data_IF_038497012660
#
_entry.id   IF_038497012660
#
_cell.length_a   1.000
_cell.length_b   1.000
_cell.length_c   1.000
_cell.angle_alpha   90.00
_cell.angle_beta   90.00
_cell.angle_gamma   90.00
#
_symmetry.space_group_name_H-M   'P 1'
#
loop_
_entity.id
_entity.type
_entity.pdbx_description
1 polymer ?
#
# COMPACT_ATOMS: atom_id res chain seq x y z
N UNK A 1 2.48 -6.24 -14.71
CA UNK A 1 3.43 -5.95 -13.70
C UNK A 1 3.52 -7.38 -13.28
N UNK A 2 2.33 -8.27 -13.12
CA UNK A 2 2.30 -9.53 -11.83
C UNK A 2 3.29 -10.83 -12.05
N UNK A 3 3.32 -10.66 -13.98
CA UNK A 3 3.67 -12.15 -14.44
C UNK A 3 5.44 -11.47 -14.87
N UNK A 4 5.70 -10.44 -14.86
CA UNK A 4 7.11 -10.17 -14.80
C UNK A 4 7.48 -10.32 -13.34
N UNK A 5 6.78 -10.08 -12.43
CA UNK A 5 7.48 -10.18 -11.21
C UNK A 5 7.73 -11.91 -10.74
N UNK A 6 6.99 -12.75 -11.16
CA UNK A 6 6.83 -13.86 -10.78
C UNK A 6 7.67 -14.76 -11.65
N UNK A 7 8.28 -14.35 -13.20
CA UNK A 7 9.29 -14.92 -13.66
C UNK A 7 10.43 -14.50 -13.79
N UNK A 8 10.71 -13.88 -12.67
CA UNK A 8 11.97 -13.25 -11.84
C UNK A 8 12.66 -13.36 -10.60
N UNK A 9 11.53 -14.09 -10.08
CA UNK A 9 11.65 -14.67 -8.39
C UNK A 9 11.50 -15.94 -8.44
N UNK A 10 12.31 -16.75 -7.20
CA UNK A 10 12.12 -17.80 -6.79
C UNK A 10 11.53 -17.82 -5.72
N UNK A 11 11.39 -16.09 -5.05
CA UNK A 11 10.49 -16.53 -3.53
C UNK A 11 9.17 -16.68 -3.56
N UNK A 12 8.64 -17.12 -2.58
CA UNK A 12 6.86 -17.04 -1.85
C UNK A 12 6.93 -15.41 -2.52
N UNK A 13 5.50 -15.09 -3.16
CA UNK A 13 5.20 -13.76 -3.48
C UNK A 13 3.55 -13.81 -2.94
N UNK A 14 3.52 -12.78 -2.49
CA UNK A 14 1.63 -12.16 -1.78
C UNK A 14 1.23 -11.14 -2.49
N UNK A 15 0.98 -10.34 -3.23
CA UNK A 15 0.20 -9.67 -3.65
C UNK A 15 -1.19 -8.78 -2.92
N UNK A 16 -0.79 -7.63 -2.26
CA UNK A 16 -2.11 -6.60 -1.71
C UNK A 16 -2.53 -5.60 -2.83
N UNK A 17 -3.76 -5.61 -2.32
CA UNK A 17 -5.06 -4.98 -3.58
C UNK A 17 -5.28 -4.31 -2.92
N UNK A 18 -6.07 -2.92 -3.38
CA UNK A 18 -6.95 -2.24 -2.75
C UNK A 18 -7.92 -2.65 -3.16
N UNK A 19 -9.03 -3.09 -2.55
CA UNK A 19 -10.05 -3.62 -3.02
C UNK A 19 -11.31 -2.69 -3.98
N UNK A 20 -11.16 -1.40 -3.29
CA UNK A 20 -12.17 -0.87 -3.65
C UNK A 20 -11.94 0.43 -5.16
N UNK A 21 -11.00 -0.39 -6.18
CA UNK A 21 -10.49 0.77 -7.00
C UNK A 21 -9.66 -0.89 -8.30
N UNK A 22 -10.51 -1.63 -7.86
CA UNK A 22 -10.33 -2.74 -9.03
C UNK A 22 -11.43 -3.12 -9.38
N UNK A 23 -11.18 -3.45 -10.59
CA UNK A 23 -13.18 -4.04 -11.39
C UNK A 23 -12.85 -5.24 -10.58
N UNK A 24 -14.82 -5.28 -11.39
CA UNK A 24 -14.99 -7.24 -11.04
C UNK A 24 -14.27 -8.22 -11.51
N UNK A 25 -14.50 -7.89 -13.31
CA UNK A 25 -13.40 -8.81 -14.17
C UNK A 25 -12.58 -9.01 -13.36
N UNK A 26 -11.12 -8.04 -12.88
CA UNK A 26 -10.21 -8.66 -12.09
C UNK A 26 -10.09 -9.47 -11.00
N UNK A 27 -10.87 -8.74 -10.30
CA UNK A 27 -11.65 -9.81 -8.81
C UNK A 27 -11.71 -11.14 -9.31
N UNK A 28 -12.58 -11.47 -10.62
CA UNK A 28 -12.73 -12.79 -10.47
C UNK A 28 -11.97 -13.26 -11.52
N UNK A 29 -10.64 -13.16 -12.06
CA UNK A 29 -9.72 -13.25 -12.53
C UNK A 29 -8.38 -13.67 -11.80
N UNK A 30 -8.18 -12.71 -10.97
CA UNK A 30 -7.06 -12.94 -9.55
C UNK A 30 -6.77 -14.66 -9.13
N UNK A 31 -8.03 -14.78 -8.30
CA UNK A 31 -8.29 -16.46 -7.71
C UNK A 31 -7.88 -17.22 -8.72
N UNK A 32 -7.80 -17.64 -10.21
CA UNK A 32 -7.39 -18.44 -10.62
C UNK A 32 -5.86 -17.84 -11.14
N UNK A 33 -5.63 -17.08 -11.53
CA UNK A 33 -3.88 -16.48 -11.52
C UNK A 33 -3.17 -17.05 -10.60
N UNK A 34 -3.74 -16.62 -9.11
CA UNK A 34 -2.91 -17.30 -7.58
C UNK A 34 -2.39 -18.12 -7.47
N UNK A 35 -4.04 -18.69 -8.46
CA UNK A 35 -3.80 -20.83 -8.27
C UNK A 35 -3.01 -21.19 -9.54
N UNK A 36 -2.31 -20.73 -10.91
CA UNK A 36 -2.06 -21.26 -11.89
C UNK A 36 -0.40 -20.50 -11.51
N UNK A 37 -0.35 -19.67 -11.05
CA UNK A 37 1.29 -18.87 -10.90
C UNK A 37 1.75 -19.25 -9.58
N UNK A 38 0.84 -19.56 -8.71
CA UNK A 38 1.55 -20.09 -7.47
C UNK A 38 1.91 -18.90 -6.81
N UNK A 39 0.48 -17.73 -6.73
CA UNK A 39 1.21 -16.44 -5.48
C UNK A 39 0.14 -16.19 -4.57
N UNK A 40 0.27 -16.25 -3.56
CA UNK A 40 -0.89 -15.62 -2.32
C UNK A 40 -1.00 -13.92 -2.81
N UNK A 41 -2.59 -13.81 -2.46
CA UNK A 41 -2.98 -12.27 -2.50
C UNK A 41 -3.89 -12.27 -1.85
N UNK A 42 -4.59 -10.73 -1.18
CA UNK A 42 -4.97 -10.29 -0.31
C UNK A 42 -5.76 -8.64 -0.96
N UNK A 43 -7.31 -8.84 -0.75
CA UNK A 43 -7.56 -7.67 -1.26
C UNK A 43 -8.03 -6.78 0.38
N UNK A 44 -7.50 -5.43 0.53
CA UNK A 44 -7.32 -4.52 1.85
C UNK A 44 -8.26 -3.30 1.50
N UNK A 45 -8.53 -3.10 2.53
CA UNK A 45 -9.20 -1.33 2.54
C UNK A 45 -9.44 -1.08 3.64
N UNK A 46 -9.27 0.30 3.82
CA UNK A 46 -9.73 1.64 5.16
C UNK A 46 -10.54 2.59 4.58
N UNK A 47 -11.43 2.03 5.64
CA UNK A 47 -12.41 3.41 5.30
C UNK A 47 -11.50 5.05 5.57
N UNK A 48 -11.89 6.02 4.50
CA UNK A 48 -11.45 7.38 5.06
C UNK A 48 -12.04 7.90 6.24
N UNK A 49 -10.97 8.71 7.18
CA UNK A 49 -11.52 9.11 8.46
C UNK A 49 -12.44 10.27 8.10
N UNK A 50 -13.26 10.83 9.18
CA UNK A 50 -14.25 11.78 9.08
C UNK A 50 -13.49 13.16 9.15
N UNK A 51 -12.29 13.20 9.87
CA UNK A 51 -11.47 14.07 10.23
C UNK A 51 -10.73 14.49 9.00
N UNK A 52 -10.61 14.15 8.01
CA UNK A 52 -9.04 13.99 7.33
C UNK A 52 -9.69 14.40 6.02
N UNK A 53 -9.72 15.77 5.66
CA UNK A 53 -9.88 15.96 4.48
C UNK A 53 -10.20 15.37 3.00
N UNK A 54 -11.47 15.58 2.87
CA UNK A 54 -11.19 14.10 1.38
C UNK A 54 -11.13 14.81 0.04
N UNK A 55 -10.35 14.24 -0.70
CA UNK A 55 -10.13 13.76 -1.95
C UNK A 55 -11.50 13.86 -2.89
N UNK A 56 -12.15 14.63 -4.25
CA UNK A 56 -13.46 14.24 -4.86
C UNK A 56 -12.15 13.23 -6.01
N UNK A 57 -11.58 13.73 -6.64
CA UNK A 57 -11.45 13.28 -7.82
C UNK A 57 -10.79 11.74 -7.48
N UNK A 58 -11.59 10.65 -8.48
CA UNK A 58 -11.00 9.22 -8.19
C UNK A 58 -9.42 8.75 -8.06
N UNK A 59 -8.17 10.03 -8.85
CA UNK A 59 -6.89 9.47 -9.13
C UNK A 59 -6.51 10.34 -8.19
N UNK A 60 -6.74 11.21 -7.54
CA UNK A 60 -6.24 11.55 -5.95
C UNK A 60 -6.80 10.79 -5.00
N UNK A 61 -7.97 10.12 -4.98
CA UNK A 61 -8.19 8.95 -3.73
C UNK A 61 -6.98 8.35 -3.83
N UNK A 62 -6.92 7.43 -5.20
CA UNK A 62 -5.94 6.32 -5.22
C UNK A 62 -4.98 7.11 -4.83
N UNK A 63 -3.88 7.98 -5.24
CA UNK A 63 -3.09 8.45 -4.85
C UNK A 63 -2.88 9.21 -3.14
N UNK A 64 -4.07 8.88 -2.64
CA UNK A 64 -3.90 9.31 -1.04
C UNK A 64 -3.50 7.81 -0.53
N UNK A 65 -4.68 6.54 -0.97
CA UNK A 65 -4.11 5.70 -0.09
C UNK A 65 -3.33 5.00 -0.92
N UNK A 66 -1.97 5.16 -1.80
CA UNK A 66 -0.62 4.76 -2.07
C UNK A 66 0.21 5.08 -0.57
N UNK A 67 -0.35 6.40 0.24
CA UNK A 67 0.86 6.78 0.68
C UNK A 67 0.14 6.71 2.53
N UNK A 68 -0.89 7.51 2.60
CA UNK A 68 -1.60 7.49 4.08
C UNK A 68 -1.88 6.54 4.84
N UNK A 69 -2.23 5.59 4.52
CA UNK A 69 -2.62 4.43 5.16
C UNK A 69 -2.18 3.32 5.47
N UNK A 70 -0.38 3.18 5.06
CA UNK A 70 0.06 2.49 5.13
C UNK A 70 0.58 1.54 6.65
N UNK A 71 0.43 2.60 7.62
CA UNK A 71 0.51 2.06 8.98
C UNK A 71 -0.68 1.05 9.34
N UNK A 72 -2.05 1.60 8.84
CA UNK A 72 -3.25 1.11 9.35
C UNK A 72 -4.26 -0.16 8.17
N UNK A 73 -3.61 0.09 6.99
CA UNK A 73 -3.87 -1.10 5.79
C UNK A 73 -3.66 -2.28 5.87
N UNK A 74 -2.72 -2.27 6.08
CA UNK A 74 -1.87 -3.70 6.49
C UNK A 74 -2.18 -4.37 7.38
N UNK A 75 -2.40 -5.54 8.35
CA UNK A 75 -2.22 -6.44 9.28
C UNK A 75 -1.07 -6.34 10.19
N UNK A 76 -0.60 -6.31 11.11
CA UNK A 76 0.27 -5.64 12.57
C UNK A 76 1.01 -6.68 12.56
N UNK A 77 1.14 -7.88 11.65
CA UNK A 77 2.64 -9.09 11.45
C UNK A 77 2.87 -9.06 10.23
N UNK A 78 2.44 -7.95 9.42
CA UNK A 78 3.46 -8.01 8.28
C UNK A 78 3.95 -6.35 8.13
N UNK A 79 5.56 -6.83 8.20
CA UNK A 79 6.71 -6.23 8.70
C UNK A 79 7.17 -4.81 7.29
N UNK A 80 6.94 -5.95 6.01
CA UNK A 80 7.49 -4.63 5.23
C UNK A 80 6.38 -4.84 3.73
N UNK A 81 6.71 -4.04 2.95
CA UNK A 81 5.70 -3.83 1.81
C UNK A 81 6.57 -3.00 1.15
N UNK A 82 6.57 -3.61 -0.69
CA UNK A 82 7.30 -2.83 -1.52
C UNK A 82 5.74 -2.57 -2.28
N UNK A 83 5.51 -1.41 -2.95
CA UNK A 83 4.95 -0.66 -3.89
C UNK A 83 5.62 -0.64 -5.16
N UNK A 84 4.67 -1.24 -6.65
CA UNK A 84 4.83 -1.23 -7.69
C UNK A 84 3.56 -1.11 -8.23
N UNK A 85 3.82 0.67 -9.50
CA UNK A 85 3.01 1.01 -10.32
C UNK A 85 2.75 -0.16 -10.81
N UNK A 86 1.53 -0.16 -11.34
CA UNK A 86 0.94 -1.40 -11.92
C UNK A 86 1.26 -1.32 -13.59
N UNK A 87 1.93 -0.15 -14.04
CA UNK A 87 2.32 -0.14 -15.46
C UNK A 87 3.71 -0.57 -15.91
N UNK A 88 4.44 -0.90 -14.61
CA UNK A 88 6.03 -1.72 -14.50
C UNK A 88 6.03 -2.87 -14.62
N UNK A 89 7.26 -2.64 -15.83
CA UNK A 89 7.66 -4.60 -15.75
C UNK A 89 8.99 -4.77 -15.10
N UNK A 90 9.34 -5.76 -14.37
CA UNK A 90 10.21 -6.05 -13.31
C UNK A 90 10.96 -6.88 -14.23
N UNK A 91 12.78 -6.74 -14.23
CA UNK A 91 13.00 -7.57 -14.44
C UNK A 91 14.50 -8.46 -13.79
N UNK A 92 14.03 -8.28 -12.73
CA UNK A 92 15.07 -8.82 -11.55
C UNK A 92 14.42 -9.14 -10.36
N UNK A 93 14.99 -10.01 -9.54
CA UNK A 93 14.28 -10.59 -8.30
C UNK A 93 13.98 -9.36 -7.09
N UNK A 94 12.75 -9.58 -7.25
CA UNK A 94 11.90 -8.11 -6.46
C UNK A 94 12.89 -8.44 -4.41
N UNK A 95 13.07 -9.77 -4.44
CA UNK A 95 13.75 -10.20 -3.44
C UNK A 95 14.99 -9.44 -2.36
N UNK A 96 15.53 -8.79 -3.56
CA UNK A 96 16.86 -7.85 -3.55
C UNK A 96 16.27 -6.62 -2.58
N UNK A 97 15.23 -6.38 -3.45
CA UNK A 97 14.71 -4.82 -2.79
C UNK A 97 14.14 -5.37 -1.52
N UNK A 98 13.55 -6.30 -1.06
CA UNK A 98 13.12 -6.53 0.22
C UNK A 98 14.17 -7.00 1.47
N UNK A 99 15.43 -7.26 0.66
CA UNK A 99 16.40 -7.42 1.76
C UNK A 99 17.09 -6.13 1.76
N UNK A 100 16.82 -5.31 1.04
CA UNK A 100 17.59 -4.05 1.32
C UNK A 100 17.95 -3.65 2.33
N UNK A 101 19.09 -3.20 3.32
CA UNK A 101 18.71 -2.33 4.44
C UNK A 101 17.90 -1.37 4.00
N UNK A 102 17.24 -0.84 5.14
CA UNK A 102 16.83 0.74 4.99
C UNK A 102 17.12 1.67 6.14
N UNK A 103 18.72 1.49 6.59
CA UNK A 103 19.70 1.74 7.71
C UNK A 103 18.61 2.88 8.59
N UNK A 104 17.75 2.46 9.29
CA UNK A 104 16.73 3.46 10.00
C UNK A 104 15.59 4.20 9.09
N UNK A 105 15.54 4.16 7.66
CA UNK A 105 14.23 5.03 7.08
C UNK A 105 13.33 4.06 7.46
N UNK A 106 12.11 4.27 7.12
CA UNK A 106 10.59 3.73 7.51
C UNK A 106 10.57 4.08 6.04
N UNK A 107 11.31 4.13 5.11
CA UNK A 107 10.74 4.37 3.36
C UNK A 107 12.02 4.72 2.79
N UNK A 108 11.95 3.89 1.48
CA UNK A 108 13.08 4.22 0.54
C UNK A 108 12.29 4.14 -0.84
N UNK A 109 12.83 4.90 -1.49
CA UNK A 109 11.98 5.58 -2.95
C UNK A 109 13.52 5.71 -3.70
N UNK A 110 13.07 5.32 -5.04
CA UNK A 110 14.28 5.74 -6.47
C UNK A 110 13.66 7.36 -6.39
N UNK A 111 15.17 8.05 -6.21
CA UNK A 111 15.31 9.30 -6.83
C UNK A 111 15.02 9.42 -8.37
N UNK A 112 14.55 10.67 -8.95
CA UNK A 112 14.51 11.16 -10.19
C UNK A 112 15.60 10.51 -11.06
N UNK A 113 15.58 10.26 -12.38
CA UNK A 113 16.97 10.04 -13.04
C UNK A 113 17.07 11.64 -13.80
N UNK A 114 18.37 11.85 -13.71
CA UNK A 114 18.85 13.31 -14.16
C UNK A 114 20.01 13.18 -15.60
N UNK A 115 19.83 12.12 -16.06
CA UNK A 115 20.82 12.09 -17.13
C UNK A 115 20.43 11.92 -18.74
N UNK A 116 18.74 12.04 -18.59
CA UNK A 116 18.31 12.67 -20.38
C UNK A 116 18.10 14.05 -20.16
N UNK A 117 19.04 14.73 -21.07
CA UNK A 117 19.43 15.97 -21.11
C UNK A 117 18.11 16.91 -21.74
N UNK A 118 17.34 15.79 -22.54
CA UNK A 118 16.50 16.67 -23.71
C UNK A 118 15.08 16.98 -22.48
N UNK A 119 14.95 16.66 -21.24
CA UNK A 119 14.41 16.42 -20.28
C UNK A 119 14.95 17.89 -19.40
N UNK A 120 15.93 18.64 -19.55
CA UNK A 120 16.01 19.33 -18.41
C UNK A 120 15.30 20.30 -17.87
N UNK A 121 14.72 21.29 -19.01
CA UNK A 121 13.58 22.16 -18.76
C UNK A 121 12.03 21.54 -18.31
N UNK A 122 11.99 20.79 -18.03
CA UNK A 122 10.83 20.06 -16.98
C UNK A 122 10.98 19.46 -16.25
N UNK A 123 12.43 19.94 -15.52
CA UNK A 123 12.66 19.10 -14.22
C UNK A 123 12.07 20.26 -12.94
N UNK A 124 11.40 20.50 -13.13
CA UNK A 124 10.65 21.34 -11.95
C UNK A 124 11.24 21.44 -10.28
N UNK A 125 11.55 20.01 -9.80
CA UNK A 125 12.56 19.95 -8.76
C UNK A 125 13.64 20.70 -8.89
N UNK A 126 14.07 20.78 -9.74
CA UNK A 126 16.00 21.46 -9.81
C UNK A 126 15.33 23.13 -9.50
N UNK A 127 14.48 23.77 -9.46
CA UNK A 127 14.02 25.30 -9.77
C UNK A 127 12.75 25.76 -8.39
N UNK A 128 12.80 26.70 -8.02
CA UNK A 128 11.88 27.25 -7.29
C UNK A 128 11.93 26.49 -6.16
N UNK A 129 10.03 26.59 -5.60
CA UNK A 129 9.97 26.03 -4.15
C UNK A 129 10.85 24.48 -3.99
N UNK A 130 10.78 23.68 -4.87
CA UNK A 130 11.13 22.45 -4.89
C UNK A 130 13.04 21.94 -3.96
N UNK A 131 13.24 22.96 -4.77
CA UNK A 131 15.33 22.85 -4.46
C UNK A 131 15.37 23.79 -3.78
N UNK A 132 14.43 24.90 -2.94
CA UNK A 132 14.68 25.53 -1.64
C UNK A 132 14.62 24.71 -0.84
N UNK A 133 13.15 23.84 -0.43
CA UNK A 133 12.84 22.98 0.22
C UNK A 133 13.33 21.62 0.55
N UNK A 134 14.41 21.06 -0.65
CA UNK A 134 14.90 19.88 -0.79
C UNK A 134 16.22 19.93 0.31
N UNK A 135 16.63 20.92 0.25
CA UNK A 135 18.33 21.86 0.80
C UNK A 135 19.08 20.50 0.32
N UNK A 136 19.31 20.18 -0.86
CA UNK A 136 20.28 19.14 -1.72
C UNK A 136 19.98 17.74 -1.60
N UNK A 137 18.51 17.63 -0.85
CA UNK A 137 17.91 16.18 -0.99
C UNK A 137 17.25 15.92 -2.30
N UNK A 138 17.30 14.48 -2.75
CA UNK A 138 16.77 13.90 -3.99
C UNK A 138 15.16 14.46 -4.07
N UNK A 139 14.55 14.04 -4.90
CA UNK A 139 13.37 14.36 -5.95
C UNK A 139 13.31 12.93 -5.96
N UNK A 140 12.22 12.18 -5.21
CA UNK A 140 11.89 11.01 -5.44
C UNK A 140 10.73 10.31 -6.16
N UNK A 141 10.34 9.47 -7.09
CA UNK A 141 9.54 9.07 -7.54
C UNK A 141 8.64 7.94 -6.57
N UNK A 142 7.32 8.00 -6.47
CA UNK A 142 6.02 7.21 -6.49
C UNK A 142 5.98 5.87 -7.07
N UNK A 143 6.97 5.33 -8.08
CA UNK A 143 6.62 4.54 -8.93
C UNK A 143 6.90 2.87 -8.30
N UNK A 144 7.72 3.59 -7.57
CA UNK A 144 8.21 1.58 -6.82
C UNK A 144 8.84 2.72 -5.34
N UNK A 145 8.65 1.55 -4.30
CA UNK A 145 9.04 2.05 -3.22
C UNK A 145 9.28 1.11 -2.19
N UNK A 146 9.71 1.02 -1.38
CA UNK A 146 9.66 0.08 0.02
C UNK A 146 9.17 0.98 1.13
N UNK A 147 8.65 0.29 1.70
CA UNK A 147 7.95 0.40 3.67
C UNK A 147 8.16 -0.31 4.62
N UNK A 148 9.23 -0.03 5.16
CA UNK A 148 9.50 -0.67 6.76
C UNK A 148 8.43 -0.24 7.32
N UNK A 149 7.75 -1.44 7.47
CA UNK A 149 5.66 -1.29 8.33
C UNK A 149 6.54 -0.97 9.92
N UNK A 150 7.51 -1.74 10.15
CA UNK A 150 7.52 -1.79 11.61
C UNK A 150 8.04 -0.55 12.19
N UNK A 151 9.11 0.06 11.48
CA UNK A 151 9.95 1.24 11.32
C UNK A 151 8.84 2.36 11.64
N UNK A 152 8.21 2.17 9.82
CA UNK A 152 6.81 3.74 9.42
C UNK A 152 6.23 3.72 11.02
N UNK A 153 5.24 2.76 11.68
CA UNK A 153 4.33 2.54 12.74
C UNK A 153 5.33 3.23 13.89
N UNK A 154 6.23 2.58 14.24
CA UNK A 154 7.09 2.96 15.70
C UNK A 154 7.54 4.23 15.71
N UNK A 155 7.44 4.52 13.94
CA UNK A 155 7.59 6.25 14.17
C UNK A 155 6.45 7.20 14.05
N UNK A 156 5.71 6.85 13.95
CA UNK A 156 4.16 7.16 13.90
C UNK A 156 4.60 8.37 12.56
N UNK A 157 4.71 7.69 11.18
CA UNK A 157 5.04 8.09 10.12
C UNK A 157 3.78 8.23 9.32
N UNK A 158 3.18 7.35 9.70
CA UNK A 158 1.48 7.62 8.95
C UNK A 158 0.70 9.13 9.60
N UNK A 159 0.78 9.07 10.66
CA UNK A 159 0.58 10.13 12.02
C UNK A 159 0.74 11.24 10.68
N UNK A 160 2.29 11.71 11.20
CA UNK A 160 2.86 12.88 10.53
C UNK A 160 2.76 13.10 9.30
N UNK A 161 2.67 12.14 8.05
CA UNK A 161 2.10 12.12 6.33
C UNK A 161 0.98 13.16 6.74
N UNK A 162 -0.10 12.40 7.29
CA UNK A 162 -1.72 12.43 7.37
C UNK A 162 -1.42 13.92 8.01
N UNK A 163 -0.96 14.31 9.08
CA UNK A 163 -1.06 15.75 9.34
C UNK A 163 -0.32 17.31 8.47
N UNK A 164 0.38 16.58 7.68
CA UNK A 164 1.09 17.55 6.75
C UNK A 164 0.03 17.16 5.50
N UNK A 165 -0.46 16.61 5.27
CA UNK A 165 -1.66 16.15 4.11
C UNK A 165 -2.68 17.18 4.84
N UNK A 166 -3.45 17.06 5.86
CA UNK A 166 -4.46 18.05 5.93
C UNK A 166 -4.46 19.42 5.76
N UNK A 167 -2.93 19.81 5.99
CA UNK A 167 -2.75 20.78 6.01
C UNK A 167 -2.69 21.22 4.82
N UNK A 168 -2.25 20.70 3.76
CA UNK A 168 -1.48 21.05 2.42
C UNK A 168 -2.73 21.34 1.96
N UNK A 169 -3.75 20.14 1.73
CA UNK A 169 -4.83 19.64 0.96
C UNK A 169 -5.75 20.68 0.61
N UNK A 170 -5.98 21.56 1.67
CA UNK A 170 -6.81 22.41 1.42
C UNK A 170 -6.76 23.64 0.74
N UNK A 171 -5.31 23.56 -0.18
CA UNK A 171 -5.21 24.65 -1.46
C UNK A 171 -5.23 23.40 -2.61
N UNK A 172 -6.10 23.59 -3.41
CA UNK A 172 -6.15 22.61 -4.14
C UNK A 172 -4.94 22.91 -5.52
N UNK A 173 -4.08 23.83 -5.21
CA UNK A 173 -3.05 24.54 -6.36
C UNK A 173 -1.56 23.43 -5.29
N UNK A 174 -2.11 22.98 -4.33
CA UNK A 174 -0.80 21.98 -3.57
C UNK A 174 -1.17 20.19 -3.60
N UNK A 175 0.35 19.91 -3.60
CA UNK A 175 -0.21 18.52 -4.06
C UNK A 175 -0.47 17.92 -5.21
N UNK A 176 0.29 18.36 -6.13
CA UNK A 176 0.11 17.95 -7.89
C UNK A 176 0.17 16.70 -7.99
N UNK A 177 1.07 16.06 -7.66
CA UNK A 177 1.07 14.64 -7.36
C UNK A 177 1.48 14.07 -6.30
N UNK A 178 0.13 13.51 -5.49
CA UNK A 178 0.02 13.47 -3.90
C UNK A 178 1.01 12.45 -3.18
N UNK A 179 0.70 11.28 -4.09
CA UNK A 179 1.24 10.31 -3.79
C UNK A 179 3.12 10.37 -3.62
N UNK A 180 3.51 11.53 -4.80
CA UNK A 180 5.14 12.14 -5.11
C UNK A 180 4.79 12.71 -4.32
N UNK A 181 4.56 14.39 -4.36
CA UNK A 181 4.98 15.47 -3.24
C UNK A 181 5.06 15.26 -1.71
N UNK A 182 3.69 14.64 -1.29
CA UNK A 182 4.06 14.51 0.19
C UNK A 182 4.77 13.58 0.98
N UNK A 183 5.80 12.74 0.18
CA UNK A 183 6.90 12.08 1.01
C UNK A 183 7.90 12.93 0.58
N UNK A 184 8.15 13.45 -0.35
CA UNK A 184 9.00 14.65 -0.94
C UNK A 184 9.44 15.79 0.05
N UNK A 185 8.20 16.22 0.43
CA UNK A 185 7.81 17.74 1.03
C UNK A 185 8.41 17.03 2.74
N UNK A 186 8.00 15.83 3.18
CA UNK A 186 8.02 15.41 4.36
C UNK A 186 9.33 14.93 4.55
N UNK A 187 10.12 14.45 3.98
CA UNK A 187 11.32 14.18 3.64
C UNK A 187 12.36 14.42 4.94
N UNK A 188 12.31 15.55 5.31
CA UNK A 188 13.16 16.07 6.65
C UNK A 188 12.58 15.39 8.36
N UNK A 189 11.27 15.15 8.08
CA UNK A 189 10.44 14.24 9.13
C UNK A 189 10.60 13.33 8.84
N UNK A 190 9.99 12.53 8.06
CA UNK A 190 9.87 10.95 7.52
C UNK A 190 11.13 10.66 6.68
N UNK A 191 12.07 10.13 7.36
CA UNK A 191 13.21 10.18 6.35
C UNK A 191 13.12 8.72 5.04
N UNK A 192 13.47 9.24 3.81
CA UNK A 192 13.89 8.31 2.54
C UNK A 192 14.80 7.96 2.73
N UNK A 193 14.94 6.76 2.62
CA UNK A 193 16.19 6.40 1.35
C UNK A 193 16.59 6.47 0.23
N UNK A 194 16.96 7.01 -0.57
CA UNK A 194 17.53 6.68 -1.89
C UNK A 194 17.56 5.28 -2.74
N UNK A 195 16.90 4.65 -3.22
CA UNK A 195 17.60 3.68 -3.78
C UNK A 195 18.27 3.48 -5.26
N UNK A 196 19.38 2.69 -5.56
CA UNK A 196 19.53 2.73 -6.78
C UNK A 196 19.24 3.36 -7.91
N UNK A 197 19.42 3.99 -8.28
CA UNK A 197 19.24 4.21 -9.63
C UNK A 197 18.52 3.19 -10.94
N UNK A 198 19.32 2.13 -10.97
CA UNK A 198 19.17 1.10 -11.56
C UNK A 198 17.64 0.16 -11.22
N UNK A 199 17.24 0.83 -10.12
CA UNK A 199 15.92 0.07 -9.79
C UNK A 199 14.36 0.49 -10.23
N UNK A 200 14.84 1.73 -11.08
CA UNK A 200 13.71 2.56 -11.90
C UNK A 200 14.30 2.88 -13.17
N UNK A 201 13.86 2.51 -13.98
CA UNK A 201 14.42 3.77 -15.46
C UNK A 201 12.92 3.56 -16.19
N UNK A 202 12.62 5.10 -16.82
CA UNK A 202 11.77 5.33 -17.30
C UNK A 202 12.15 6.04 -18.52
N UNK A 203 11.36 6.04 -20.17
CA UNK A 203 12.44 6.44 -21.11
C UNK A 203 12.28 7.98 -21.34
N UNK A 204 11.06 8.87 -20.57
CA UNK A 204 11.12 10.21 -20.61
C UNK A 204 12.35 10.79 -20.16
N UNK A 205 12.93 9.91 -18.99
CA UNK A 205 13.79 10.81 -17.42
C UNK A 205 14.97 10.38 -17.75
N UNK A 206 15.40 8.89 -18.21
CA UNK A 206 16.43 7.89 -17.89
C UNK A 206 16.85 8.85 -19.09
N UNK A 207 18.65 8.58 -19.68
CA UNK A 207 19.01 7.92 -20.41
C UNK A 207 19.05 6.41 -21.16
N UNK A 208 18.77 6.21 -22.49
CA UNK A 208 19.05 5.10 -23.28
C UNK A 208 19.83 4.07 -22.45
N UNK A 209 21.29 4.51 -22.67
CA UNK A 209 22.18 4.03 -22.21
C UNK A 209 22.12 3.01 -20.84
N UNK A 210 21.59 3.36 -20.11
CA UNK A 210 21.24 2.74 -18.53
C UNK A 210 19.86 1.48 -18.75
N UNK A 211 19.70 1.88 -19.75
CA UNK A 211 18.17 0.81 -19.82
C UNK A 211 18.57 -0.50 -19.94
N UNK A 212 19.74 -1.15 -20.19
CA UNK A 212 19.86 -2.22 -19.92
C UNK A 212 20.53 -2.65 -18.66
N UNK A 213 20.57 -1.92 -17.85
CA UNK A 213 21.02 -2.05 -16.37
C UNK A 213 19.54 -2.17 -15.84
N UNK A 214 18.07 -1.43 -16.17
CA UNK A 214 17.39 -1.44 -15.70
C UNK A 214 16.73 -2.68 -14.77
N UNK A 215 16.40 -2.67 -13.81
CA UNK A 215 15.69 -4.25 -12.72
C UNK A 215 14.14 -3.82 -13.14
N UNK A 216 13.63 -2.04 -12.76
CA UNK A 216 12.36 -2.27 -13.36
C UNK A 216 12.12 -1.25 -14.52
N UNK A 217 11.00 -1.20 -15.14
CA UNK A 217 10.53 -0.56 -16.12
C UNK A 217 9.29 0.35 -15.75
N UNK A 218 9.25 1.97 -15.23
CA UNK A 218 8.19 2.19 -15.59
C UNK A 218 7.64 3.03 -16.90
N UNK A 219 6.45 2.90 -17.15
CA UNK A 219 6.07 3.41 -18.53
C UNK A 219 5.00 4.87 -18.14
N UNK A 220 6.22 5.79 -17.62
CA UNK A 220 5.77 7.35 -17.57
C UNK A 220 5.27 8.14 -18.42
N UNK A 221 4.57 8.91 -17.96
CA UNK A 221 4.26 9.87 -19.40
C UNK A 221 5.05 10.80 -19.59
N UNK A 222 5.35 10.88 -20.97
CA UNK A 222 6.04 11.89 -21.65
C UNK A 222 5.59 13.24 -21.64
N UNK A 223 6.05 14.41 -21.19
CA UNK A 223 5.79 16.00 -21.56
C UNK A 223 5.81 16.15 -23.09
N UNK A 224 6.53 15.75 -23.54
CA UNK A 224 6.89 16.12 -24.92
C UNK A 224 6.09 15.21 -26.16
N UNK A 225 5.48 14.21 -25.59
CA UNK A 225 4.32 13.44 -26.41
C UNK A 225 3.46 13.07 -25.86
N UNK A 226 2.46 13.11 -26.95
CA UNK A 226 1.24 12.30 -26.07
C UNK A 226 0.76 10.78 -26.48
N UNK A 227 2.22 10.20 -26.62
CA UNK A 227 2.26 8.92 -26.86
C UNK A 227 1.50 8.17 -26.40
N UNK A 228 0.16 7.15 -26.51
CA UNK A 228 -0.19 6.19 -25.55
C UNK A 228 0.23 4.81 -24.84
N UNK A 229 -0.16 4.87 -23.69
CA UNK A 229 0.48 4.08 -23.33
C UNK A 229 0.59 2.08 -23.87
N UNK A 230 0.07 1.76 -24.40
CA UNK A 230 0.11 0.50 -24.63
C UNK A 230 0.87 0.52 -26.11
N UNK A 231 1.25 1.74 -27.28
CA UNK A 231 1.96 2.04 -28.24
C UNK A 231 3.61 1.94 -27.25
N UNK A 232 3.77 3.03 -25.74
CA UNK A 232 5.05 2.90 -25.37
C UNK A 232 5.67 1.60 -24.83
N UNK A 233 4.53 0.71 -24.50
CA UNK A 233 4.61 -0.45 -23.79
C UNK A 233 5.36 -1.70 -24.84
N UNK A 234 4.95 -1.79 -26.17
CA UNK A 234 5.28 -2.36 -26.83
C UNK A 234 6.51 -2.18 -27.62
N UNK A 235 6.91 -0.80 -27.66
CA UNK A 235 8.22 -0.38 -28.62
C UNK A 235 9.10 0.09 -27.32
N UNK A 236 9.26 -0.09 -26.09
CA UNK A 236 10.15 0.78 -25.01
C UNK A 236 10.47 -1.19 -24.31
N UNK A 237 9.34 -1.82 -23.81
CA UNK A 237 10.08 -3.09 -23.57
C UNK A 237 9.41 -4.63 -24.41
N UNK A 238 10.80 -5.05 -24.79
CA UNK A 238 10.34 -6.16 -26.05
C UNK A 238 9.62 -7.22 -25.30
N UNK A 239 10.02 -7.48 -23.96
CA UNK A 239 9.52 -8.94 -23.30
C UNK A 239 7.74 -8.40 -23.15
N UNK A 240 7.53 -7.22 -23.20
CA UNK A 240 5.73 -6.67 -22.85
C UNK A 240 4.54 -7.40 -23.79
N UNK A 241 5.17 -7.75 -25.01
CA UNK A 241 4.38 -8.59 -25.82
C UNK A 241 3.73 -9.77 -25.37
N UNK A 242 4.97 -10.65 -24.78
CA UNK A 242 4.55 -11.82 -24.24
C UNK A 242 4.19 -12.30 -23.34
N UNK A 243 4.33 -11.08 -22.43
CA UNK A 243 3.66 -11.21 -21.48
C UNK A 243 2.05 -10.97 -21.53
N UNK A 244 1.69 -9.75 -22.19
CA UNK A 244 0.36 -9.63 -22.51
C UNK A 244 -0.18 -10.86 -23.85
N UNK A 245 0.39 -11.27 -24.03
CA UNK A 245 -0.11 -12.45 -25.19
C UNK A 245 -0.45 -13.74 -23.92
N UNK A 246 0.76 -13.95 -22.74
CA UNK A 246 0.27 -15.15 -22.09
C UNK A 246 -0.81 -14.43 -20.78
N UNK A 247 -1.05 -13.63 -20.41
CA UNK A 247 -2.20 -13.16 -19.96
C UNK A 247 -3.64 -13.16 -20.31
N UNK A 248 -3.58 -12.77 -21.93
CA UNK A 248 -4.52 -12.56 -22.67
C UNK A 248 -4.82 -14.47 -22.45
N UNK A 249 -4.10 -15.41 -23.08
CA UNK A 249 -4.49 -16.39 -23.31
C UNK A 249 -4.98 -17.61 -21.90
N UNK A 250 -4.68 -16.84 -20.80
CA UNK A 250 -4.52 -16.99 -19.59
C UNK A 250 -6.04 -16.48 -19.20
N UNK A 251 -6.86 -15.06 -19.60
CA UNK A 251 -7.92 -14.72 -19.15
C UNK A 251 -9.36 -15.48 -20.23
N UNK A 252 -8.85 -16.16 -21.58
CA UNK A 252 -9.61 -16.07 -22.28
C UNK A 252 -10.08 -17.73 -21.30
N UNK A 253 -9.09 -18.69 -21.53
CA UNK A 253 -9.31 -20.00 -20.22
C UNK A 253 -9.99 -19.77 -19.17
N UNK A 254 -9.98 -18.69 -18.61
CA UNK A 254 -10.81 -18.36 -17.44
C UNK A 254 -12.10 -18.25 -17.76
N UNK A 255 -12.48 -17.07 -19.04
CA UNK A 255 -13.77 -17.50 -19.19
C UNK A 255 -14.13 -17.92 -20.35
N UNK A 256 -13.61 -19.40 -20.65
CA UNK A 256 -14.06 -20.63 -20.95
C UNK A 256 -14.64 -21.40 -19.98
N UNK A 257 -14.66 -21.08 -18.62
CA UNK A 257 -14.58 -22.02 -17.73
C UNK A 257 -13.69 -23.53 -17.63
N UNK A 258 -12.62 -22.94 -18.20
CA UNK A 258 -11.34 -23.92 -17.99
C UNK A 258 -11.17 -24.44 -16.52
N UNK A 259 -11.54 -23.75 -15.72
CA UNK A 259 -11.11 -23.60 -14.50
C UNK A 259 -12.05 -23.83 -13.36
N UNK A 260 -13.48 -23.80 -14.07
CA UNK A 260 -14.39 -24.26 -13.10
C UNK A 260 -15.13 -25.59 -12.00
N UNK A 261 -14.18 -26.91 -12.87
CA UNK A 261 -14.55 -28.08 -12.40
C UNK A 261 -13.10 -28.25 -11.01
N UNK A 262 -12.90 -27.29 -10.77
CA UNK A 262 -11.48 -27.24 -9.48
C UNK A 262 -12.22 -26.62 -8.37
N UNK A 263 -13.16 -27.22 -7.50
CA UNK A 263 -13.82 -26.95 -6.41
C UNK A 263 -12.49 -26.23 -5.11
N UNK A 264 -12.65 -25.42 -4.38
CA UNK A 264 -11.35 -24.90 -3.82
C UNK A 264 -11.12 -26.26 -2.38
N UNK A 265 -10.65 -26.91 -3.05
CA UNK A 265 -9.76 -27.89 -2.01
C UNK A 265 -9.16 -27.14 -1.41
N UNK A 266 -8.83 -26.89 -0.03
CA UNK A 266 -7.93 -26.24 0.92
C UNK A 266 -6.96 -26.92 0.37
N UNK A 267 -5.59 -25.72 0.85
CA UNK A 267 -4.71 -25.56 0.88
C UNK A 267 -3.49 -26.99 1.16
N UNK A 268 -3.43 -27.62 0.33
CA UNK A 268 -2.52 -29.05 0.96
C UNK A 268 -0.80 -28.41 1.19
N UNK A 269 -1.25 -27.78 2.54
CA UNK A 269 -0.10 -27.15 3.63
C UNK A 269 0.03 -27.03 4.66
N UNK A 270 -1.13 -27.74 5.15
CA UNK A 270 -0.98 -27.49 7.05
C UNK A 270 -0.10 -28.87 7.43
N UNK A 271 0.75 -28.49 7.62
CA UNK A 271 2.02 -28.99 8.22
C UNK A 271 1.00 -29.43 9.45
N UNK A 272 1.19 -30.78 10.18
CA UNK A 272 0.58 -31.13 11.26
C UNK A 272 1.51 -31.22 12.42
N UNK A 273 1.34 -29.88 13.06
CA UNK A 273 1.98 -29.53 14.45
C UNK A 273 1.04 -30.56 15.10
N UNK A 274 2.04 -31.76 15.48
CA UNK A 274 2.13 -32.75 16.70
C UNK A 274 1.34 -32.45 17.83
N UNK A 275 0.28 -32.31 18.44
CA UNK A 275 -0.29 -32.59 19.54
C UNK A 275 0.50 -32.33 20.58
N UNK A 276 0.40 -31.18 21.63
CA UNK A 276 0.87 -31.12 22.91
C UNK A 276 -0.15 -31.88 23.53
N UNK A 277 0.02 -32.69 24.45
CA UNK A 277 -0.83 -33.62 25.33
C UNK A 277 -0.81 -32.95 26.73
N UNK A 278 -2.19 -32.11 26.49
CA UNK A 278 -2.57 -31.82 27.71
C UNK A 278 -2.39 -33.19 29.39
N UNK A 279 -1.82 -32.73 30.01
CA UNK A 279 -1.78 -33.64 31.62
C UNK A 279 -2.86 -33.33 32.23
N UNK A 280 -3.80 -34.35 32.56
CA UNK A 280 -4.68 -34.39 33.39
C UNK A 280 -5.00 -33.79 35.21
N UNK A 281 -5.81 -32.82 35.15
CA UNK A 281 -6.01 -32.20 36.64
C UNK A 281 -6.19 -33.82 37.58
N UNK A 282 -6.29 -33.66 38.99
CA UNK A 282 -6.52 -34.61 40.07
C UNK A 282 -7.74 -34.43 40.17
N UNK A 283 -8.51 -35.52 40.56
CA UNK A 283 -9.94 -35.65 41.08
C UNK A 283 -9.96 -35.14 42.58
N UNK A 284 -11.08 -34.20 43.02
CA UNK A 284 -11.57 -34.22 44.57
C UNK A 284 -12.53 -35.13 44.47
N UNK A 285 -12.27 -35.74 45.99
CA UNK A 285 -12.46 -36.48 46.85
C UNK A 285 -12.24 -36.34 48.21
N UNK A 286 -13.17 -36.89 49.35
CA UNK A 286 -14.23 -35.64 50.20
C UNK A 286 -13.30 -35.58 51.27
N UNK A 287 -13.84 -34.57 51.63
CA UNK A 287 -14.11 -34.11 53.49
C UNK A 287 -14.58 -35.23 54.52
N UNK A 288 -13.55 -35.07 56.08
CA UNK A 288 -13.54 -35.82 57.00
C UNK A 288 -13.06 -35.50 58.20
N UNK A 289 -13.63 -34.54 59.26
CA UNK A 289 -13.74 -33.98 60.46
C UNK A 289 -12.51 -34.13 61.30
N UNK A 290 -11.83 -33.57 61.89
CA UNK A 290 -11.74 -32.70 63.19
C UNK A 290 -10.54 -33.15 63.96
N UNK A 291 -10.15 -31.97 65.16
CA UNK A 291 -9.61 -32.53 66.53
C UNK A 291 -7.80 -32.16 66.76
N UNK A 292 -7.98 -31.20 66.92
CA UNK A 292 -7.18 -30.01 68.14
C UNK A 292 -6.15 -30.66 68.67
N UNK A 293 -4.90 -29.93 69.47
CA UNK A 293 -4.27 -29.79 70.56
C UNK A 293 -2.95 -30.05 69.88
N UNK A 294 -1.57 -29.11 70.08
CA UNK A 294 -1.42 -27.89 71.10
C UNK A 294 -0.12 -28.17 71.26
N UNK A 295 0.26 -26.79 71.53
CA UNK A 295 2.20 -26.23 72.23
C UNK A 295 2.61 -26.39 71.01
N UNK A 296 3.87 -25.48 71.34
CA UNK A 296 4.50 -24.62 72.08
C UNK A 296 5.65 -24.24 71.77
N UNK A 297 6.03 -22.84 71.42
CA UNK A 297 7.34 -21.84 72.30
C UNK A 297 8.75 -21.70 71.40
N UNK A 298 8.98 -20.58 71.11
CA UNK A 298 10.56 -20.38 71.16
C UNK A 298 10.63 -18.97 70.17
N UNK A 299 9.91 -17.77 70.37
CA UNK A 299 11.16 -17.04 71.29
C UNK A 299 12.44 -16.61 70.99
N UNK A 300 13.11 -15.62 70.67
CA UNK A 300 14.01 -14.85 70.63
C UNK A 300 14.50 -13.90 69.49
N UNK A 301 13.91 -12.46 69.38
CA UNK A 301 14.66 -11.36 70.20
C UNK A 301 16.12 -11.50 69.15
N UNK A 302 16.45 -10.25 68.92
CA UNK A 302 16.19 -8.78 69.10
C UNK A 302 16.64 -7.78 68.57
N UNK A 303 16.55 -6.45 68.41
CA UNK A 303 17.27 -5.32 68.22
C UNK A 303 16.93 -4.89 66.51
N UNK A 304 16.42 -3.25 66.82
CA UNK A 304 16.82 -2.36 67.29
C UNK A 304 17.67 -1.29 66.32
N UNK A 305 17.84 -0.18 66.01
CA UNK A 305 17.24 0.76 66.33
C UNK A 305 17.12 2.24 64.98
N UNK A 306 16.25 2.93 64.54
CA UNK A 306 15.35 3.97 65.22
C UNK A 306 16.69 5.48 64.76
N UNK A 307 16.76 6.69 64.51
CA UNK A 307 15.41 7.17 64.38
C UNK A 307 15.99 7.98 63.45
N UNK A 308 14.88 8.94 62.31
CA UNK A 308 14.35 10.28 63.00
C UNK A 308 14.89 11.37 61.47
N UNK A 309 14.02 11.97 60.54
CA UNK A 309 13.14 12.89 61.34
C UNK A 309 12.57 13.81 59.70
N UNK A 310 11.15 13.85 59.73
CA UNK A 310 10.15 15.10 59.61
C UNK A 310 10.81 16.26 58.42
N UNK A 311 9.87 16.33 57.42
CA UNK A 311 8.57 16.51 57.16
C UNK A 311 8.26 17.37 55.86
N UNK A 312 6.92 17.27 55.10
CA UNK A 312 6.21 17.68 54.19
C UNK A 312 6.77 17.28 53.05
N UNK A 313 5.34 17.02 52.55
CA UNK A 313 3.65 17.44 52.30
C UNK A 313 3.19 17.63 51.28
N UNK A 314 2.78 17.48 50.49
CA UNK A 314 1.27 18.05 49.23
C UNK A 314 0.89 16.73 48.48
N UNK A 315 -0.19 16.55 48.93
CA UNK A 315 -1.64 15.47 48.52
C UNK A 315 -1.67 15.04 47.33
N UNK A 316 -1.85 13.61 47.18
CA UNK A 316 -2.27 12.83 46.00
C UNK A 316 -3.76 12.09 46.65
N UNK A 317 -4.95 12.45 45.27
CA UNK A 317 -6.19 12.22 46.08
C UNK A 317 -5.91 10.82 44.82
N UNK A 318 -6.52 9.58 45.98
CA UNK A 318 -6.88 8.55 45.22
C UNK A 318 -8.22 8.23 44.90
N UNK A 319 -8.41 7.37 43.19
CA UNK A 319 -9.55 7.28 42.93
C UNK A 319 -9.72 5.86 42.47
N UNK A 320 -10.11 4.74 43.19
CA UNK A 320 -10.51 3.68 43.01
C UNK A 320 -9.95 2.57 41.90
N UNK A 321 -9.64 1.31 42.01
CA UNK A 321 -9.73 0.27 40.99
C UNK A 321 -11.04 -0.28 40.97
N UNK A 322 -11.09 -0.36 39.76
CA UNK A 322 -12.33 -1.31 39.43
C UNK A 322 -11.91 -2.93 38.75
N UNK A 323 -11.37 -4.05 38.97
CA UNK A 323 -10.98 -5.12 38.10
C UNK A 323 -12.19 -5.94 37.43
N UNK A 324 -12.19 -6.07 35.95
CA UNK A 324 -13.16 -6.90 35.79
C UNK A 324 -11.97 -7.86 34.37
N UNK A 325 -11.88 -8.95 35.27
CA UNK A 325 -12.00 -9.98 34.08
C UNK A 325 -12.92 -10.47 33.13
N UNK A 326 -12.54 -10.02 31.70
CA UNK A 326 -13.59 -11.36 30.70
C UNK A 326 -12.21 -11.87 29.75
N UNK A 327 -12.05 -13.27 29.99
CA UNK A 327 -11.98 -13.56 28.71
C UNK A 327 -13.19 -14.12 28.16
N UNK A 328 -12.59 -13.62 26.66
CA UNK A 328 -13.73 -13.83 25.63
C UNK A 328 -13.50 -14.23 24.01
N UNK A 329 -13.02 -15.23 23.86
CA UNK A 329 -13.06 -15.87 22.35
C UNK A 329 -13.78 -14.89 21.50
N UNK A 330 -13.23 -14.45 20.28
CA UNK A 330 -13.65 -12.98 19.56
C UNK A 330 -13.87 -14.44 18.27
N UNK A 331 -15.17 -14.63 18.11
CA UNK A 331 -15.40 -15.44 16.98
C UNK A 331 -15.69 -14.16 15.63
N UNK A 332 -16.06 -14.60 14.32
CA UNK A 332 -15.44 -13.94 13.16
C UNK A 332 -16.63 -13.17 12.76
N UNK A 333 -16.04 -11.99 12.39
CA UNK A 333 -16.45 -10.87 11.72
C UNK A 333 -17.54 -11.53 10.62
N UNK A 334 -18.59 -11.28 10.79
CA UNK A 334 -19.71 -10.65 9.90
C UNK A 334 -20.04 -9.22 8.96
N UNK A 335 -20.08 -9.67 7.77
CA UNK A 335 -19.81 -8.40 6.74
C UNK A 335 -21.57 -7.86 7.38
N UNK A 336 -21.20 -6.17 7.24
CA UNK A 336 -22.34 -5.51 7.42
C UNK A 336 -23.37 -5.62 5.42
N UNK A 337 -24.49 -5.65 5.55
CA UNK A 337 -24.89 -6.16 4.33
C UNK A 337 -25.51 -4.79 3.42
N UNK A 338 -25.40 -3.32 4.35
CA UNK A 338 -25.55 -1.99 4.08
C UNK A 338 -24.69 -1.70 2.67
N UNK A 339 -24.37 -2.29 1.67
CA UNK A 339 -23.62 -2.01 0.54
C UNK A 339 -24.20 -2.75 -0.81
N UNK A 340 -25.18 -3.27 -0.49
CA UNK A 340 -25.25 -4.04 -1.79
C UNK A 340 -26.22 -2.62 -2.53
N UNK A 341 -26.85 -1.38 -2.06
CA UNK A 341 -27.27 -0.52 -2.86
C UNK A 341 -26.99 0.57 -3.90
N UNK A 342 -25.36 0.26 -3.81
CA UNK A 342 -24.52 0.77 -4.90
C UNK A 342 -24.70 0.15 -6.54
N UNK A 343 -24.67 -0.60 -6.43
CA UNK A 343 -24.67 -1.51 -7.97
C UNK A 343 -26.04 -1.20 -8.62
N UNK A 344 -27.09 -0.70 -8.10
CA UNK A 344 -28.54 -0.37 -8.49
C UNK A 344 -28.06 1.46 -9.29
N UNK A 345 -27.37 2.32 -8.84
CA UNK A 345 -27.50 3.05 -9.58
C UNK A 345 -26.11 3.27 -10.44
N UNK A 346 -25.40 2.43 -10.45
CA UNK A 346 -24.63 1.56 -12.07
C UNK A 346 -25.61 1.80 -13.26
N UNK A 347 -26.69 1.02 -13.43
CA UNK A 347 -27.71 0.62 -14.09
C UNK A 347 -28.18 1.75 -15.14
N UNK A 348 -28.55 2.59 -13.48
CA UNK A 348 -29.28 4.06 -13.85
C UNK A 348 -28.33 4.75 -15.29
N UNK A 349 -27.12 5.15 -14.84
CA UNK A 349 -26.03 6.04 -15.39
C UNK A 349 -25.81 5.34 -16.78
N UNK A 350 -25.72 3.89 -17.07
CA UNK A 350 -25.47 3.47 -18.60
C UNK A 350 -26.82 3.88 -19.55
N UNK A 351 -28.35 3.46 -19.04
CA UNK A 351 -29.11 4.07 -19.71
C UNK A 351 -29.39 5.51 -20.46
N UNK A 352 -28.61 6.45 -19.40
CA UNK A 352 -28.94 7.73 -19.40
C UNK A 352 -28.03 7.97 -20.73
N UNK A 353 -27.00 7.80 -20.69
CA UNK A 353 -25.71 7.78 -21.82
C UNK A 353 -26.01 7.24 -23.58
N UNK A 354 -26.69 5.87 -23.39
CA UNK A 354 -27.27 5.77 -24.97
C UNK A 354 -28.63 6.53 -25.08
N UNK A 355 -29.72 7.45 -24.38
CA UNK A 355 -30.08 8.14 -24.80
C UNK A 355 -29.83 9.57 -25.45
N UNK A 356 -28.24 9.70 -25.39
CA UNK A 356 -28.37 11.08 -25.70
C UNK A 356 -27.35 11.07 -27.16
N UNK A 357 -27.89 9.44 -28.29
CA UNK A 357 -26.72 9.88 -28.80
C UNK A 357 -27.51 9.50 -30.39
N UNK A 358 -29.13 10.24 -30.19
CA UNK A 358 -29.77 9.83 -31.55
C UNK A 358 -30.20 11.57 -31.56
N UNK A 359 -29.54 12.02 -32.05
CA UNK A 359 -30.09 13.86 -32.37
C UNK A 359 -28.48 14.39 -32.48
N UNK A 360 -27.89 14.49 -33.49
CA UNK A 360 -26.75 15.84 -34.29
C UNK A 360 -26.31 14.97 -35.32
N UNK A 361 -26.46 14.35 -36.83
CA UNK A 361 -26.35 14.80 -38.19
C UNK A 361 -27.28 15.41 -38.58
N UNK A 362 -26.95 16.35 -39.86
CA UNK A 362 -27.20 16.92 -40.79
C UNK A 362 -27.43 18.58 -40.21
N UNK A 363 -25.86 19.57 -40.74
CA UNK A 363 -25.90 20.92 -41.22
C UNK A 363 -25.03 21.50 -41.50
N UNK A 364 -25.14 21.37 -42.95
CA UNK A 364 -24.09 22.94 -43.07
C UNK A 364 -22.94 22.58 -44.44
N UNK A 365 -22.61 22.07 -45.26
CA UNK A 365 -21.83 22.40 -46.55
C UNK A 365 -22.43 23.76 -47.15
N UNK A 366 -21.01 24.54 -47.36
CA UNK A 366 -21.27 26.05 -48.32
C UNK A 366 -21.62 27.10 -48.02
N UNK A 367 -20.52 27.99 -48.28
CA UNK A 367 -20.25 29.03 -48.99
C UNK A 367 -18.93 29.81 -48.79
N UNK A 368 -18.49 30.28 -49.80
CA UNK A 368 -17.48 31.60 -50.29
C UNK A 368 -16.29 31.22 -49.63
N UNK A 369 -15.74 31.43 -50.94
CA UNK A 369 -14.45 32.17 -51.44
C UNK A 369 -14.55 33.46 -51.15
N UNK A 370 -13.41 34.27 -50.86
CA UNK A 370 -12.77 35.73 -51.44
C UNK A 370 -11.48 35.78 -50.29
N UNK A 371 -10.47 36.14 -51.39
CA UNK A 371 -9.09 36.46 -51.44
C UNK A 371 -8.35 37.29 -50.41
N UNK A 372 -7.00 37.31 -50.01
CA UNK A 372 -6.34 37.67 -49.33
C UNK A 372 -4.94 37.95 -48.64
N UNK A 373 -4.26 38.36 -49.90
CA UNK A 373 -2.68 38.57 -49.66
C UNK A 373 -2.11 38.75 -48.29
N UNK A 374 -0.81 38.43 -48.41
CA UNK A 374 0.14 39.11 -47.89
C UNK A 374 0.87 39.09 -46.37
N UNK A 375 2.29 38.98 -46.19
CA UNK A 375 3.51 38.96 -45.56
C UNK A 375 3.47 39.73 -44.01
N UNK A 376 3.79 39.49 -43.41
CA UNK A 376 5.18 40.33 -42.86
C UNK A 376 5.16 39.15 -41.26
#
# INVERSE_FOLDING_TARGET
MILSVLKNTRRPVKFWFIKNYLSPSFKEVIPHMAREYGFEYALITYKWPSWLHKQTEKQRLIWAYKILFLDVIFPLSLEKVIFVDADQVVREDMGQLYDLPLHGSPLAYTPMCDNNRDMEGYRFWKQGFWKEHLRGKPYHISALYVVDLVKFRRMAAGDTLRVIYESLSKDPNSLANLDQDLPNYAQHTVPILSLPQEWLWCESWCGNATKARAKTIDLCNNPMTKEPKLQGARRIVAEWAGLDEEQRRFTERVTRGEFDDLSPSAPRGALRFAGFHSAPRPEEGPVGEAMTEGGERGEEDAGGLSEGREEGGEEAEEGEEGGVEVGGEWAGYEVDPAYEDLEGLEEMAVEAVDGAKGEDEDEDEQDEEHEGHEEL
#
